data_IF_725072720847
#
_entry.id   IF_725072720847
#
_cell.length_a   1.000
_cell.length_b   1.000
_cell.length_c   1.000
_cell.angle_alpha   90.00
_cell.angle_beta   90.00
_cell.angle_gamma   90.00
#
_symmetry.space_group_name_H-M   'P 1'
#
loop_
_entity.id
_entity.type
_entity.pdbx_description
1 polymer ?
#
# COMPACT_ATOMS: atom_id res chain seq x y z
N UNK A 1 19.52 14.64 -38.51
CA UNK A 1 18.58 14.44 -39.27
C UNK A 1 17.41 14.39 -38.76
N UNK A 2 16.59 15.30 -39.61
CA UNK A 2 15.10 15.32 -39.53
C UNK A 2 14.04 14.43 -40.58
N UNK A 3 13.16 13.54 -40.08
CA UNK A 3 12.44 12.88 -40.79
C UNK A 3 11.17 13.69 -40.58
N UNK A 4 10.72 14.11 -41.10
CA UNK A 4 9.05 14.43 -41.14
C UNK A 4 8.26 13.12 -41.94
N UNK A 5 7.00 12.90 -40.91
CA UNK A 5 6.15 12.57 -42.38
C UNK A 5 5.21 12.87 -42.14
N UNK A 6 4.26 13.04 -42.97
CA UNK A 6 3.04 14.48 -43.07
C UNK A 6 1.85 13.40 -43.30
N UNK A 7 0.50 13.95 -42.72
CA UNK A 7 -0.63 13.89 -42.85
C UNK A 7 -1.43 13.40 -43.76
N UNK A 8 -2.70 11.99 -43.36
CA UNK A 8 -3.60 12.06 -43.88
C UNK A 8 -4.91 11.49 -43.31
N UNK A 9 -5.87 12.25 -43.05
CA UNK A 9 -6.83 12.08 -42.62
C UNK A 9 -7.86 12.44 -43.64
N UNK A 10 -8.77 11.66 -43.53
CA UNK A 10 -10.64 11.87 -43.25
C UNK A 10 -11.68 10.31 -43.28
N UNK A 11 -12.16 10.54 -42.48
CA UNK A 11 -13.59 10.56 -42.12
C UNK A 11 -14.00 8.86 -42.48
N UNK A 12 -14.92 8.43 -41.35
CA UNK A 12 -15.96 7.83 -41.68
C UNK A 12 -16.89 7.89 -40.62
N UNK A 13 -17.33 8.55 -39.93
CA UNK A 13 -18.49 8.47 -38.50
C UNK A 13 -19.96 8.65 -38.84
N UNK A 14 -20.08 7.12 -38.06
CA UNK A 14 -21.57 6.81 -37.70
C UNK A 14 -21.49 5.43 -36.98
N UNK A 15 -22.06 5.48 -35.58
CA UNK A 15 -22.26 3.53 -35.23
C UNK A 15 -21.51 3.75 -34.12
N UNK A 16 -21.82 4.41 -32.71
CA UNK A 16 -21.65 3.94 -31.66
C UNK A 16 -22.35 4.77 -30.78
N UNK A 17 -23.45 5.34 -31.05
CA UNK A 17 -24.26 5.84 -30.01
C UNK A 17 -25.35 5.50 -29.78
N UNK A 18 -25.39 4.13 -29.04
CA UNK A 18 -27.26 3.60 -28.81
C UNK A 18 -27.16 2.70 -27.88
N UNK A 19 -26.14 2.71 -26.76
CA UNK A 19 -26.75 2.05 -25.12
C UNK A 19 -26.10 2.34 -24.17
N UNK A 20 -26.38 3.70 -23.52
CA UNK A 20 -26.13 4.55 -22.40
C UNK A 20 -27.10 4.99 -21.97
N UNK A 21 -28.49 5.01 -22.53
CA UNK A 21 -29.82 5.95 -21.94
C UNK A 21 -30.68 4.97 -21.57
N UNK A 22 -30.93 4.42 -20.47
CA UNK A 22 -31.71 3.68 -19.34
C UNK A 22 -31.48 3.53 -18.09
N UNK A 23 -31.54 4.29 -17.29
CA UNK A 23 -31.18 4.81 -15.83
C UNK A 23 -30.94 5.97 -14.97
N UNK A 24 -30.87 6.63 -15.92
CA UNK A 24 -31.49 7.97 -15.09
C UNK A 24 -32.76 8.62 -15.51
N UNK A 25 -33.70 8.43 -14.64
CA UNK A 25 -34.95 9.30 -14.54
C UNK A 25 -35.83 8.90 -13.36
N UNK A 26 -35.83 10.10 -12.52
CA UNK A 26 -36.92 9.84 -11.12
C UNK A 26 -35.50 10.06 -10.17
N UNK A 27 -35.43 11.10 -9.77
CA UNK A 27 -36.30 12.08 -9.00
C UNK A 27 -34.95 13.53 -8.63
N UNK A 28 -35.75 14.78 -9.84
CA UNK A 28 -34.61 15.96 -9.47
C UNK A 28 -36.09 16.94 -8.78
N UNK A 29 -36.08 16.85 -7.09
CA UNK A 29 -35.77 18.09 -6.41
C UNK A 29 -35.79 17.71 -5.09
N UNK A 30 -34.90 17.47 -4.95
CA UNK A 30 -33.94 17.46 -3.71
C UNK A 30 -33.44 18.81 -3.67
N UNK A 31 -33.73 19.89 -2.85
CA UNK A 31 -32.95 20.86 -2.11
C UNK A 31 -31.62 20.36 -2.46
N UNK A 32 -30.03 21.40 -2.38
CA UNK A 32 -29.13 21.18 -2.22
C UNK A 32 -28.82 20.77 -0.95
N UNK A 33 -28.43 19.51 -0.60
CA UNK A 33 -27.70 19.05 1.11
C UNK A 33 -27.57 19.99 1.64
N UNK A 34 -27.88 20.70 2.80
CA UNK A 34 -27.61 20.94 3.32
C UNK A 34 -25.92 20.55 4.01
N UNK A 35 -25.09 21.23 3.40
CA UNK A 35 -23.48 20.39 4.02
C UNK A 35 -23.23 20.98 5.76
N UNK A 36 -23.63 20.57 6.73
CA UNK A 36 -23.71 20.75 8.45
C UNK A 36 -22.35 20.10 7.97
N UNK A 37 -21.27 20.61 8.64
CA UNK A 37 -20.28 19.57 9.16
C UNK A 37 -20.00 18.30 8.85
N UNK A 38 -21.03 17.58 9.68
CA UNK A 38 -21.45 16.40 9.99
C UNK A 38 -22.00 15.48 8.73
N UNK A 39 -21.71 16.50 7.36
CA UNK A 39 -21.66 15.64 5.94
C UNK A 39 -20.13 14.87 5.88
N UNK A 40 -19.46 15.60 5.95
CA UNK A 40 -17.84 15.26 5.89
C UNK A 40 -17.70 14.30 6.97
N UNK A 41 -18.14 14.35 8.26
CA UNK A 41 -17.71 13.31 9.00
C UNK A 41 -18.38 11.80 8.45
N UNK A 42 -19.56 11.74 8.27
CA UNK A 42 -20.25 10.77 7.90
C UNK A 42 -19.33 9.99 6.44
N UNK A 43 -18.80 10.92 5.76
CA UNK A 43 -18.45 10.55 4.40
C UNK A 43 -16.90 9.85 4.74
N UNK A 44 -16.35 10.60 5.46
CA UNK A 44 -14.49 10.51 6.14
C UNK A 44 -15.11 8.82 6.89
N UNK A 45 -16.05 8.83 7.79
CA UNK A 45 -16.60 7.37 8.51
C UNK A 45 -16.53 6.72 7.69
N UNK A 46 -17.64 6.38 6.70
CA UNK A 46 -17.80 5.77 5.89
C UNK A 46 -16.15 5.22 5.00
N UNK A 47 -15.84 6.33 4.24
CA UNK A 47 -14.01 6.10 3.55
C UNK A 47 -13.58 5.11 5.02
N UNK A 48 -12.99 5.81 6.12
CA UNK A 48 -12.59 4.74 7.20
C UNK A 48 -12.64 3.60 7.21
N UNK A 49 -14.00 3.19 7.41
CA UNK A 49 -14.66 2.07 7.35
C UNK A 49 -14.53 0.97 6.40
N UNK A 50 -14.22 1.44 5.07
CA UNK A 50 -13.77 1.03 3.82
C UNK A 50 -12.68 0.29 3.78
N UNK A 51 -11.48 1.54 4.62
CA UNK A 51 -10.07 0.89 4.83
C UNK A 51 -9.89 0.32 5.63
N UNK A 52 -10.53 0.07 6.71
CA UNK A 52 -10.68 -0.97 7.97
C UNK A 52 -10.70 -2.27 7.63
N UNK A 53 -11.82 -2.39 6.83
CA UNK A 53 -12.48 -3.98 6.02
C UNK A 53 -10.88 -3.89 4.86
N UNK A 54 -11.17 -3.15 4.14
CA UNK A 54 -10.01 -3.95 3.17
C UNK A 54 -9.00 -4.27 4.03
N UNK A 55 -8.60 -3.32 5.11
CA UNK A 55 -6.74 -3.73 5.48
C UNK A 55 -7.53 -5.54 6.34
N UNK A 56 -8.38 -5.34 6.84
CA UNK A 56 -9.04 -6.50 7.69
C UNK A 56 -8.96 -7.76 6.59
N UNK A 57 -9.28 -7.94 5.56
CA UNK A 57 -9.49 -8.80 4.31
C UNK A 57 -7.82 -9.41 3.55
N UNK A 58 -6.97 -8.52 3.68
CA UNK A 58 -5.71 -8.59 3.32
C UNK A 58 -5.02 -9.36 4.48
N UNK A 59 -5.00 -8.78 5.79
CA UNK A 59 -4.47 -9.52 6.60
C UNK A 59 -4.65 -10.98 6.72
N UNK A 60 -6.62 -11.15 6.52
CA UNK A 60 -7.04 -12.54 6.79
C UNK A 60 -6.63 -13.30 5.55
N UNK A 61 -6.28 -12.67 4.57
CA UNK A 61 -5.59 -13.84 3.20
C UNK A 61 -4.31 -13.64 3.56
N UNK A 62 -3.34 -13.22 4.30
CA UNK A 62 -1.52 -13.34 4.43
C UNK A 62 -1.87 -14.48 5.53
N UNK A 63 -2.85 -14.65 6.50
CA UNK A 63 -2.59 -15.82 7.54
C UNK A 63 -3.48 -17.07 6.50
N UNK A 64 -4.17 -16.92 5.65
CA UNK A 64 -4.34 -17.93 5.20
C UNK A 64 -3.21 -18.82 4.31
N UNK A 65 -2.33 -17.92 3.59
CA UNK A 65 -1.58 -17.91 3.05
C UNK A 65 -0.66 -18.73 3.82
N UNK A 66 -0.19 -18.43 4.72
CA UNK A 66 1.00 -18.64 5.91
C UNK A 66 0.48 -19.96 6.45
N UNK A 67 -0.76 -20.35 6.56
CA UNK A 67 -1.34 -21.63 6.93
C UNK A 67 -0.78 -22.61 5.80
N UNK A 68 -1.30 -22.02 4.29
CA UNK A 68 -0.73 -23.44 3.46
C UNK A 68 0.36 -23.78 3.50
N UNK A 69 1.62 -22.52 3.64
CA UNK A 69 3.08 -22.78 3.32
C UNK A 69 3.38 -23.23 4.66
N UNK A 70 2.94 -23.12 5.99
CA UNK A 70 3.29 -23.70 6.70
C UNK A 70 2.91 -25.54 6.74
N UNK A 71 1.91 -25.86 6.43
CA UNK A 71 1.47 -27.38 6.12
C UNK A 71 2.42 -27.54 5.19
N UNK A 72 3.08 -26.88 3.77
CA UNK A 72 3.43 -27.33 2.68
C UNK A 72 4.98 -27.84 3.73
N UNK A 73 5.38 -26.85 4.27
CA UNK A 73 6.91 -27.15 5.32
C UNK A 73 7.07 -28.22 5.93
N UNK A 74 6.11 -28.10 6.95
CA UNK A 74 5.98 -29.93 7.45
C UNK A 74 5.74 -30.98 6.65
N UNK A 75 5.24 -31.30 5.21
CA UNK A 75 5.91 -31.92 4.48
C UNK A 75 6.62 -32.06 3.69
N UNK A 76 7.66 -31.40 3.82
CA UNK A 76 8.56 -30.72 2.71
C UNK A 76 9.91 -31.68 3.66
N UNK A 77 10.98 -32.35 2.48
CA UNK A 77 12.46 -32.38 2.81
C UNK A 77 13.09 -31.64 1.84
N UNK A 78 14.34 -31.46 2.46
CA UNK A 78 15.44 -31.00 1.77
C UNK A 78 15.66 -31.72 0.53
N UNK A 79 16.35 -31.18 -0.43
CA UNK A 79 15.87 -32.07 -1.71
C UNK A 79 17.26 -32.76 -1.77
N UNK A 80 17.67 -34.10 -2.22
CA UNK A 80 18.97 -34.77 -1.91
C UNK A 80 20.09 -33.89 -3.24
N UNK A 81 21.31 -34.54 -3.23
CA UNK A 81 22.27 -33.71 -3.93
C UNK A 81 22.78 -33.37 -4.99
N UNK A 82 21.68 -34.80 -6.12
CA UNK A 82 21.43 -35.03 -7.38
C UNK A 82 20.15 -33.51 -7.65
N UNK A 83 19.02 -33.84 -6.62
CA UNK A 83 18.29 -32.60 -6.92
C UNK A 83 18.48 -31.06 -6.79
N UNK A 84 19.10 -31.09 -6.13
CA UNK A 84 19.83 -29.84 -6.01
C UNK A 84 21.02 -29.17 -7.09
N UNK A 85 21.36 -29.95 -7.58
CA UNK A 85 22.66 -30.12 -8.28
C UNK A 85 21.55 -29.68 -9.76
N UNK A 86 20.70 -30.45 -9.77
CA UNK A 86 19.83 -30.15 -11.41
C UNK A 86 19.06 -28.45 -11.22
N UNK A 87 18.52 -28.51 -9.90
CA UNK A 87 18.43 -27.11 -9.37
C UNK A 87 19.13 -26.05 -9.84
N UNK A 88 20.52 -25.92 -9.40
CA UNK A 88 21.41 -25.23 -9.28
C UNK A 88 21.70 -25.10 -10.94
N UNK A 89 22.21 -26.30 -11.76
CA UNK A 89 22.47 -25.79 -13.26
C UNK A 89 21.27 -25.15 -13.81
N UNK A 90 19.86 -25.64 -13.54
CA UNK A 90 18.92 -24.50 -13.88
C UNK A 90 18.60 -22.98 -13.37
N UNK A 91 19.41 -22.73 -12.53
CA UNK A 91 19.25 -21.59 -11.80
C UNK A 91 20.04 -20.11 -12.30
N UNK A 92 19.74 -18.94 -12.28
CA UNK A 92 20.12 -17.82 -12.88
C UNK A 92 21.41 -17.38 -10.76
N UNK A 93 22.08 -16.74 -11.38
CA UNK A 93 22.92 -16.20 -9.87
C UNK A 93 23.08 -14.98 -10.55
N UNK A 94 23.10 -13.77 -9.63
CA UNK A 94 23.52 -12.36 -9.45
C UNK A 94 23.85 -12.03 -8.36
N UNK A 95 25.10 -12.10 -7.84
CA UNK A 95 25.87 -11.65 -6.55
C UNK A 95 25.59 -13.09 -5.75
N UNK A 96 24.92 -12.44 -4.96
CA UNK A 96 24.59 -13.63 -3.60
C UNK A 96 23.27 -13.70 -3.87
N UNK A 97 22.71 -13.59 -4.54
CA UNK A 97 20.88 -13.89 -4.56
C UNK A 97 20.69 -15.40 -6.42
N UNK A 98 19.94 -16.23 -5.92
CA UNK A 98 19.98 -17.34 -6.76
C UNK A 98 18.16 -17.50 -6.79
N UNK A 99 18.21 -16.92 -8.29
CA UNK A 99 16.37 -17.19 -8.81
C UNK A 99 16.15 -18.76 -9.36
N UNK A 100 15.62 -19.10 -9.32
CA UNK A 100 14.95 -20.67 -9.49
C UNK A 100 14.10 -20.63 -10.38
N UNK A 101 13.42 -21.35 -11.17
CA UNK A 101 12.83 -21.18 -12.43
C UNK A 101 11.42 -21.75 -11.79
N UNK A 102 10.30 -21.29 -12.58
CA UNK A 102 9.18 -21.54 -11.54
C UNK A 102 8.47 -22.06 -12.36
N UNK A 103 8.15 -22.24 -13.82
CA UNK A 103 6.76 -22.60 -15.03
C UNK A 103 7.89 -22.90 -16.36
N UNK A 104 7.39 -23.10 -16.89
CA UNK A 104 7.99 -23.68 -18.76
C UNK A 104 7.95 -22.57 -19.41
N UNK A 105 9.06 -22.78 -19.95
CA UNK A 105 9.92 -21.58 -20.79
C UNK A 105 10.66 -20.52 -20.06
N UNK A 106 11.09 -20.79 -19.07
CA UNK A 106 12.38 -20.12 -18.43
C UNK A 106 13.82 -20.26 -18.56
N UNK A 107 13.71 -21.24 -19.23
CA UNK A 107 15.06 -21.83 -20.02
C UNK A 107 15.63 -20.91 -20.74
N UNK A 108 14.75 -20.40 -22.09
CA UNK A 108 15.91 -19.18 -23.04
C UNK A 108 15.76 -18.11 -22.58
N UNK A 109 14.86 -17.25 -21.76
CA UNK A 109 14.66 -15.70 -21.43
C UNK A 109 14.10 -15.79 -20.16
N UNK A 110 13.90 -14.66 -18.79
CA UNK A 110 13.90 -14.86 -17.82
C UNK A 110 12.36 -13.92 -18.45
N UNK A 111 11.64 -14.24 -17.72
CA UNK A 111 10.08 -13.37 -17.87
C UNK A 111 10.12 -11.85 -17.76
N UNK A 112 9.47 -11.23 -18.01
CA UNK A 112 9.80 -9.84 -18.21
C UNK A 112 8.84 -9.61 -16.39
N UNK A 113 9.32 -8.20 -16.10
CA UNK A 113 8.38 -7.76 -14.99
C UNK A 113 7.47 -7.61 -15.17
N UNK A 114 6.64 -7.94 -13.89
CA UNK A 114 5.14 -8.45 -13.67
C UNK A 114 4.15 -9.33 -14.67
N UNK A 115 5.54 -10.09 -15.04
CA UNK A 115 4.63 -11.12 -15.95
C UNK A 115 3.75 -12.18 -15.17
N UNK A 116 3.09 -12.99 -15.75
CA UNK A 116 1.69 -13.65 -14.78
C UNK A 116 2.26 -15.20 -14.31
N UNK A 117 3.52 -14.87 -13.66
CA UNK A 117 4.06 -16.11 -12.83
C UNK A 117 5.01 -15.78 -11.51
N UNK A 118 5.16 -16.72 -10.51
CA UNK A 118 5.81 -16.16 -9.54
C UNK A 118 7.44 -16.28 -9.38
N UNK A 119 7.72 -15.60 -8.97
CA UNK A 119 9.43 -15.82 -8.62
C UNK A 119 9.62 -16.28 -7.37
N UNK A 120 10.98 -17.21 -7.37
CA UNK A 120 11.58 -17.93 -6.61
C UNK A 120 13.04 -17.55 -6.11
N UNK A 121 13.07 -17.25 -5.26
CA UNK A 121 14.52 -16.35 -4.84
C UNK A 121 15.18 -17.22 -3.32
N UNK A 122 16.68 -17.18 -3.43
CA UNK A 122 17.51 -17.29 -2.20
C UNK A 122 18.03 -16.25 -2.53
N UNK A 123 18.74 -15.26 -0.94
CA UNK A 123 19.50 -14.71 -0.82
C UNK A 123 20.50 -15.32 0.09
N UNK A 124 20.82 -16.49 0.18
CA UNK A 124 21.36 -17.18 1.34
C UNK A 124 22.78 -16.90 1.02
N UNK A 125 23.26 -16.56 -0.39
CA UNK A 125 24.48 -16.46 -0.98
C UNK A 125 25.04 -18.09 -1.68
N UNK A 126 26.06 -18.33 -1.81
CA UNK A 126 26.58 -19.73 -2.63
C UNK A 126 25.48 -20.95 -1.41
N UNK A 127 25.96 -20.20 -0.40
CA UNK A 127 26.08 -21.85 0.51
C UNK A 127 24.63 -22.14 1.38
N UNK A 128 23.74 -22.26 0.01
CA UNK A 128 22.23 -22.28 0.53
C UNK A 128 21.84 -23.56 1.75
N UNK A 129 21.62 -23.65 2.80
CA UNK A 129 21.69 -24.43 3.93
C UNK A 129 20.90 -25.16 3.16
N UNK A 130 20.84 -26.57 4.55
CA UNK A 130 19.61 -27.38 4.32
C UNK A 130 17.80 -27.13 4.55
N UNK A 131 18.03 -26.00 5.58
CA UNK A 131 16.86 -25.75 6.14
C UNK A 131 16.09 -24.93 4.63
N UNK A 132 17.04 -23.60 4.50
CA UNK A 132 16.64 -22.83 3.38
C UNK A 132 16.43 -23.67 2.02
N UNK A 133 16.68 -24.84 1.93
CA UNK A 133 16.39 -25.77 0.72
C UNK A 133 15.22 -26.44 0.78
N UNK A 134 15.36 -26.98 2.46
CA UNK A 134 13.61 -27.84 2.28
C UNK A 134 12.42 -26.18 2.61
N UNK A 135 12.86 -25.20 2.59
CA UNK A 135 11.21 -23.62 2.60
C UNK A 135 11.52 -23.91 0.91
N UNK A 136 12.87 -23.54 0.20
CA UNK A 136 12.97 -23.33 -1.31
C UNK A 136 11.92 -24.80 -2.00
N UNK A 137 11.55 -25.92 -1.63
CA UNK A 137 11.13 -26.98 -1.71
C UNK A 137 9.65 -27.15 -1.47
N UNK A 138 9.02 -25.62 -0.45
CA UNK A 138 7.91 -25.96 0.13
C UNK A 138 7.10 -24.99 -0.65
N UNK A 139 7.71 -23.64 -0.66
CA UNK A 139 7.11 -22.46 -1.40
C UNK A 139 6.50 -22.97 -2.76
N UNK A 140 6.70 -23.44 -3.64
CA UNK A 140 6.14 -23.61 -4.69
C UNK A 140 4.66 -23.83 -4.75
N UNK A 141 4.48 -25.03 -3.91
CA UNK A 141 2.72 -25.26 -2.91
C UNK A 141 2.17 -24.01 -2.65
N UNK A 142 2.48 -22.90 -2.45
CA UNK A 142 1.54 -21.68 -2.69
C UNK A 142 1.39 -20.35 -3.47
N UNK A 143 2.12 -21.18 -4.58
CA UNK A 143 2.24 -20.25 -5.92
C UNK A 143 1.11 -19.55 -6.52
N UNK A 144 -0.22 -20.80 -6.73
CA UNK A 144 -1.71 -20.63 -7.59
C UNK A 144 -2.31 -19.86 -6.16
N UNK A 145 -2.45 -19.91 -4.62
CA UNK A 145 -2.52 -19.05 -3.69
C UNK A 145 -2.19 -17.29 -4.25
N UNK A 146 -0.58 -17.48 -4.37
CA UNK A 146 0.13 -16.32 -4.61
C UNK A 146 -0.87 -15.73 -5.45
N UNK A 147 -1.20 -15.81 -6.79
CA UNK A 147 -1.99 -15.39 -8.16
C UNK A 147 -3.36 -15.28 -7.52
N UNK A 148 -3.77 -16.27 -6.51
CA UNK A 148 -4.98 -16.47 -6.57
C UNK A 148 -5.58 -14.76 -5.68
N UNK A 149 -4.40 -14.21 -5.00
CA UNK A 149 -4.92 -13.96 -3.68
C UNK A 149 -4.61 -12.28 -4.94
N UNK A 150 -3.53 -11.86 -5.68
CA UNK A 150 -3.01 -11.04 -6.46
C UNK A 150 -4.22 -10.74 -7.18
N UNK A 151 -5.15 -11.62 -7.65
CA UNK A 151 -6.14 -11.12 -8.91
C UNK A 151 -7.32 -10.87 -7.69
N UNK A 152 -7.45 -10.84 -6.43
CA UNK A 152 -8.99 -10.80 -5.49
C UNK A 152 -8.93 -9.24 -5.45
N UNK A 153 -7.24 -8.56 -5.34
CA UNK A 153 -6.90 -7.25 -4.88
C UNK A 153 -6.22 -6.55 -6.14
N UNK A 154 -6.58 -6.47 -7.37
CA UNK A 154 -5.78 -5.56 -8.13
C UNK A 154 -4.94 -4.76 -7.79
N UNK A 155 -3.88 -4.96 -8.38
CA UNK A 155 -2.78 -4.23 -8.37
C UNK A 155 -1.67 -4.04 -6.65
N UNK A 156 -1.64 -5.70 -6.13
CA UNK A 156 -0.77 -6.00 -5.20
C UNK A 156 0.52 -7.08 -5.09
N UNK A 157 1.27 -6.57 -5.12
CA UNK A 157 2.53 -7.79 -4.42
C UNK A 157 1.86 -8.92 -3.68
N UNK A 158 2.09 -9.95 -3.95
CA UNK A 158 1.52 -11.09 -3.06
C UNK A 158 3.09 -11.58 -2.85
N UNK A 159 3.50 -12.15 -1.49
CA UNK A 159 4.88 -12.67 -1.21
C UNK A 159 4.92 -13.19 -0.04
N UNK A 160 5.90 -14.83 0.11
CA UNK A 160 6.42 -15.15 1.65
C UNK A 160 7.76 -14.63 1.65
N UNK A 161 8.15 -14.72 2.76
CA UNK A 161 9.42 -14.48 2.89
C UNK A 161 9.88 -15.43 4.20
N UNK A 162 10.75 -16.54 3.60
CA UNK A 162 10.66 -17.08 5.16
C UNK A 162 12.07 -16.99 5.91
N UNK A 163 12.44 -17.43 7.13
CA UNK A 163 13.09 -17.11 8.05
C UNK A 163 15.02 -17.47 7.40
N UNK A 164 15.29 -18.31 6.65
CA UNK A 164 16.56 -17.97 5.82
C UNK A 164 17.12 -17.66 5.23
N UNK A 165 16.40 -16.31 4.64
CA UNK A 165 16.02 -15.54 3.31
C UNK A 165 15.64 -16.30 2.24
N UNK A 166 14.36 -16.98 1.84
CA UNK A 166 13.90 -17.59 0.80
C UNK A 166 12.77 -16.69 0.36
N UNK A 167 12.66 -16.19 -0.43
CA UNK A 167 11.35 -15.64 -0.88
C UNK A 167 10.84 -16.12 -1.98
N UNK A 168 9.41 -15.67 -1.71
CA UNK A 168 8.34 -15.92 -3.38
C UNK A 168 7.44 -15.19 -3.65
N UNK A 169 7.76 -14.44 -4.80
CA UNK A 169 6.54 -13.12 -4.94
C UNK A 169 6.09 -13.70 -6.17
N UNK A 170 4.68 -12.85 -5.89
CA UNK A 170 3.73 -12.88 -7.15
C UNK A 170 3.41 -10.76 -7.65
N UNK A 171 2.93 -10.63 -8.98
CA UNK A 171 3.75 -11.40 -10.07
C UNK A 171 4.73 -11.59 -10.27
N UNK A 172 5.62 -11.42 -11.46
CA UNK A 172 6.94 -12.00 -11.66
C UNK A 172 7.93 -10.50 -11.14
N UNK A 173 9.02 -10.98 -10.24
CA UNK A 173 9.69 -9.58 -10.22
C UNK A 173 11.14 -10.51 -10.83
N UNK A 174 11.81 -9.56 -11.91
CA UNK A 174 13.14 -10.61 -12.23
C UNK A 174 14.55 -10.58 -11.70
N UNK A 175 14.90 -11.47 -11.70
CA UNK A 175 16.60 -11.15 -10.46
C UNK A 175 17.21 -9.93 -10.50
N UNK A 176 17.09 -9.25 -11.84
CA UNK A 176 18.13 -8.14 -11.65
C UNK A 176 17.46 -6.53 -10.47
N UNK A 177 16.16 -7.05 -10.38
CA UNK A 177 15.35 -6.15 -9.75
C UNK A 177 15.43 -6.47 -8.35
N UNK A 178 15.47 -8.11 -7.84
CA UNK A 178 15.67 -8.70 -6.40
C UNK A 178 16.66 -8.41 -5.89
N UNK A 179 17.88 -8.48 -6.82
CA UNK A 179 19.30 -8.18 -6.37
C UNK A 179 19.47 -6.65 -5.96
N UNK A 180 18.47 -5.66 -6.65
CA UNK A 180 18.78 -4.25 -6.33
C UNK A 180 18.06 -3.64 -4.59
N UNK A 181 17.42 -5.18 -4.06
CA UNK A 181 17.21 -4.76 -2.67
C UNK A 181 17.93 -5.34 -1.60
N UNK A 182 18.26 -5.26 -0.68
CA UNK A 182 18.73 -5.91 0.93
C UNK A 182 18.08 -7.00 0.80
N UNK A 183 18.57 -8.32 1.65
CA UNK A 183 18.28 -9.48 1.86
C UNK A 183 16.34 -9.50 2.67
N UNK A 184 15.52 -10.07 2.09
CA UNK A 184 14.49 -9.52 2.80
C UNK A 184 13.76 -9.72 3.74
N UNK A 185 14.47 -10.49 4.54
CA UNK A 185 14.21 -10.42 6.08
C UNK A 185 14.95 -9.64 6.91
N UNK A 186 15.60 -8.32 6.14
CA UNK A 186 16.05 -7.38 6.85
C UNK A 186 15.15 -5.86 6.47
N UNK A 187 13.99 -6.10 5.23
CA UNK A 187 13.38 -4.70 4.69
C UNK A 187 12.00 -4.76 5.77
N UNK A 188 11.43 -3.15 5.64
CA UNK A 188 10.92 -2.74 6.48
C UNK A 188 9.66 -3.79 6.33
N UNK A 189 8.88 -4.33 5.30
CA UNK A 189 7.90 -5.22 5.48
C UNK A 189 8.22 -6.19 6.52
N UNK A 190 9.48 -6.94 6.05
CA UNK A 190 9.67 -8.17 7.26
C UNK A 190 9.17 -7.96 8.39
N UNK A 191 9.91 -6.79 8.69
CA UNK A 191 10.08 -5.74 10.39
C UNK A 191 8.66 -5.15 10.81
N UNK A 192 7.39 -5.34 9.85
CA UNK A 192 6.21 -4.52 10.00
C UNK A 192 5.36 -5.81 10.60
N UNK A 193 5.85 -7.06 10.89
CA UNK A 193 4.82 -8.23 11.11
C UNK A 193 4.93 -8.08 12.49
N UNK A 194 3.79 -7.86 13.59
CA UNK A 194 3.74 -8.01 14.91
C UNK A 194 4.69 -9.55 15.22
N UNK A 195 6.01 -9.74 15.61
CA UNK A 195 6.14 -10.84 15.48
C UNK A 195 5.93 -11.64 17.32
N UNK A 196 5.69 -10.46 17.78
CA UNK A 196 5.70 -11.05 19.59
C UNK A 196 4.06 -10.93 19.83
N UNK A 197 3.30 -10.41 19.07
CA UNK A 197 1.95 -10.65 19.72
C UNK A 197 1.07 -11.75 18.09
N UNK A 198 2.25 -12.18 17.45
CA UNK A 198 1.27 -12.71 16.35
C UNK A 198 0.55 -12.45 15.66
N UNK A 199 0.32 -11.15 15.30
CA UNK A 199 -0.50 -10.18 14.56
C UNK A 199 0.06 -9.82 13.33
N UNK A 200 -0.66 -9.50 12.13
CA UNK A 200 -0.54 -8.49 11.32
C UNK A 200 -0.01 -7.42 11.53
N UNK A 201 1.17 -6.35 11.33
CA UNK A 201 1.48 -5.12 11.18
C UNK A 201 1.75 -4.62 9.77
N UNK A 202 2.01 -3.21 10.00
CA UNK A 202 1.83 -2.24 8.59
C UNK A 202 3.65 -1.68 8.35
N UNK A 203 3.68 -1.24 7.54
CA UNK A 203 5.04 -0.30 6.87
C UNK A 203 4.17 0.81 7.00
N UNK A 204 4.98 2.05 7.01
CA UNK A 204 4.57 3.13 7.11
C UNK A 204 4.85 3.39 5.31
N UNK A 205 4.16 4.33 4.67
CA UNK A 205 4.03 4.33 3.07
C UNK A 205 5.49 4.95 2.94
N UNK A 206 5.46 4.07 1.56
CA UNK A 206 6.72 3.92 0.77
C UNK A 206 6.78 3.95 -0.55
N UNK A 207 7.66 4.66 -1.67
CA UNK A 207 7.32 4.53 -3.15
C UNK A 207 7.55 3.54 -3.53
N UNK A 208 6.65 2.80 -4.46
CA UNK A 208 7.61 1.47 -5.01
C UNK A 208 8.27 1.88 -5.77
N UNK A 209 9.29 1.23 -5.48
CA UNK A 209 10.70 1.83 -6.28
C UNK A 209 10.32 0.85 -8.14
N UNK A 210 9.79 -0.17 -8.15
CA UNK A 210 9.00 -0.78 -9.32
C UNK A 210 7.58 0.15 -10.28
N UNK A 211 7.63 1.40 -9.79
CA UNK A 211 6.56 2.52 -10.26
C UNK A 211 5.09 2.28 -10.25
N UNK A 212 4.75 1.30 -9.30
CA UNK A 212 3.25 1.82 -8.91
C UNK A 212 3.04 2.59 -8.31
N UNK A 213 3.64 3.93 -7.84
CA UNK A 213 3.19 4.92 -7.04
C UNK A 213 3.29 4.11 -5.59
N UNK A 214 3.07 4.81 -4.59
CA UNK A 214 3.11 5.08 -2.91
C UNK A 214 2.33 3.83 -2.67
N UNK A 215 2.56 3.06 -2.07
CA UNK A 215 1.99 1.73 -1.30
C UNK A 215 2.45 1.52 0.04
N UNK A 216 1.86 0.72 0.40
CA UNK A 216 2.15 0.36 1.86
C UNK A 216 2.12 -1.49 2.09
N UNK A 217 2.87 -2.28 3.24
CA UNK A 217 2.38 -3.50 3.30
C UNK A 217 2.07 -3.74 4.16
N UNK A 218 0.96 -4.83 4.02
CA UNK A 218 0.54 -5.59 5.16
C UNK A 218 1.59 -6.91 5.42
N UNK A 219 1.63 -7.06 6.78
CA UNK A 219 2.50 -7.91 6.89
C UNK A 219 2.14 -9.63 8.18
N UNK A 220 2.07 -10.44 7.84
CA UNK A 220 1.77 -11.57 8.88
C UNK A 220 2.62 -12.59 9.14
N UNK A 221 3.19 -12.68 10.57
CA UNK A 221 4.03 -13.52 10.40
C UNK A 221 3.64 -15.02 10.63
N UNK A 222 3.80 -16.02 10.21
CA UNK A 222 3.61 -17.33 10.08
C UNK A 222 4.28 -18.59 10.98
N UNK A 223 3.83 -19.33 11.95
CA UNK A 223 3.81 -20.01 12.74
C UNK A 223 3.42 -21.33 12.71
N UNK A 224 4.57 -22.19 13.05
CA UNK A 224 4.50 -23.67 13.53
C UNK A 224 4.37 -23.95 14.81
N UNK A 225 3.70 -24.07 16.10
CA UNK A 225 3.74 -23.86 17.72
C UNK A 225 4.39 -22.72 17.46
N UNK A 226 5.55 -22.57 17.86
CA UNK A 226 6.48 -21.32 18.89
C UNK A 226 7.60 -21.30 17.94
N UNK A 227 7.18 -21.81 16.91
CA UNK A 227 8.69 -21.91 15.67
C UNK A 227 8.13 -20.67 14.85
N UNK A 228 9.33 -19.71 14.16
CA UNK A 228 8.58 -18.73 12.68
C UNK A 228 8.96 -19.19 12.07
N UNK A 229 8.22 -19.54 11.09
CA UNK A 229 8.86 -19.95 9.48
C UNK A 229 9.11 -19.00 8.66
N UNK A 230 8.33 -17.83 8.69
CA UNK A 230 8.36 -16.89 7.93
C UNK A 230 7.10 -15.34 8.20
N UNK A 231 7.23 -14.45 7.44
CA UNK A 231 6.40 -13.94 7.21
C UNK A 231 5.78 -13.34 5.72
N UNK A 232 4.49 -13.91 5.96
CA UNK A 232 3.48 -13.37 4.51
C UNK A 232 2.90 -12.08 4.39
N UNK A 233 3.26 -11.75 3.44
CA UNK A 233 3.46 -10.06 2.92
C UNK A 233 2.25 -9.67 1.64
N UNK A 234 1.90 -8.17 1.77
CA UNK A 234 1.03 -8.31 0.70
C UNK A 234 1.01 -6.45 0.33
N UNK A 235 1.21 -5.76 -0.95
CA UNK A 235 1.16 -4.64 -0.84
C UNK A 235 -0.20 -4.16 -1.03
N UNK A 236 -0.76 -2.99 -0.83
CA UNK A 236 -1.80 -2.15 -1.24
C UNK A 236 -1.64 -0.73 -1.71
N UNK A 237 -1.91 -0.22 -3.03
CA UNK A 237 -1.47 0.56 -3.46
C UNK A 237 -2.32 1.87 -2.56
N UNK A 238 -1.45 2.70 -2.49
CA UNK A 238 -2.41 4.16 -2.62
C UNK A 238 -3.56 4.69 -3.16
N UNK A 239 -3.67 4.51 -4.39
CA UNK A 239 -4.67 4.62 -5.44
C UNK A 239 -6.03 4.20 -5.07
N UNK A 240 -6.04 2.39 -4.36
CA UNK A 240 -7.57 2.03 -3.85
C UNK A 240 -7.62 2.86 -2.69
N UNK A 241 -6.70 3.30 -1.46
CA UNK A 241 -7.07 4.19 -0.37
C UNK A 241 -7.40 5.50 -0.54
N UNK A 242 -7.09 5.92 -1.65
CA UNK A 242 -6.93 7.60 -2.06
C UNK A 242 -8.98 8.24 -2.92
N UNK A 243 -9.22 6.58 -3.70
CA UNK A 243 -10.36 6.55 -4.34
C UNK A 243 -11.45 6.95 -3.34
N UNK A 244 -11.32 6.63 -1.92
CA UNK A 244 -12.48 6.79 -1.02
C UNK A 244 -12.43 8.09 -0.33
N UNK A 245 -11.13 8.50 -0.05
CA UNK A 245 -10.75 9.86 0.20
C UNK A 245 -11.54 10.79 -0.40
N UNK A 246 -11.15 10.66 -1.78
CA UNK A 246 -11.73 11.83 -2.64
C UNK A 246 -13.72 11.95 -2.63
N UNK A 247 -13.80 10.68 -2.50
CA UNK A 247 -15.37 10.57 -2.24
C UNK A 247 -15.60 11.15 -1.29
N UNK A 248 -14.85 10.74 0.04
CA UNK A 248 -15.17 11.41 1.12
C UNK A 248 -15.14 13.45 1.01
N UNK A 249 -14.19 13.82 0.64
CA UNK A 249 -13.80 15.10 0.26
C UNK A 249 -14.92 16.01 -0.19
N UNK A 250 -15.78 15.33 -1.58
CA UNK A 250 -16.63 16.23 -2.13
C UNK A 250 -16.11 17.09 -3.16
N UNK A 251 -16.72 18.24 -3.00
CA UNK A 251 -16.22 19.30 -4.15
C UNK A 251 -15.47 20.25 -3.01
N UNK A 252 -15.51 20.82 -2.15
CA UNK A 252 -15.40 21.92 -1.52
C UNK A 252 -14.39 21.30 -0.09
N UNK A 253 -14.17 19.87 0.66
CA UNK A 253 -13.40 19.87 1.31
C UNK A 253 -12.25 19.26 0.52
N UNK A 254 -11.39 18.46 1.82
CA UNK A 254 -9.86 18.01 1.65
C UNK A 254 -10.31 16.72 2.91
N UNK A 255 -10.25 15.41 2.60
CA UNK A 255 -9.93 14.05 3.17
C UNK A 255 -8.43 14.12 2.52
N UNK A 256 -7.53 13.55 4.13
CA UNK A 256 -6.35 13.38 4.38
C UNK A 256 -6.12 11.94 5.01
N UNK A 257 -5.41 11.08 4.86
CA UNK A 257 -4.77 10.05 5.64
C UNK A 257 -3.48 10.13 6.01
N UNK A 258 -3.28 10.09 7.31
CA UNK A 258 -1.58 10.12 7.89
C UNK A 258 -1.33 9.53 8.93
N UNK A 259 0.00 9.23 8.94
CA UNK A 259 0.26 8.38 10.54
C UNK A 259 0.25 9.55 11.62
N UNK A 260 0.86 8.69 12.97
CA UNK A 260 -0.21 9.83 14.25
C UNK A 260 0.78 10.81 14.27
N UNK A 261 2.30 10.84 13.43
CA UNK A 261 3.06 11.96 13.65
C UNK A 261 3.35 12.61 12.48
N UNK A 262 1.83 12.44 11.45
CA UNK A 262 1.70 13.36 10.48
C UNK A 262 2.13 13.25 9.27
N UNK A 263 2.96 12.21 9.01
CA UNK A 263 3.24 11.95 7.88
C UNK A 263 1.95 11.40 6.87
N UNK A 264 2.38 12.18 5.67
CA UNK A 264 1.10 12.14 4.85
C UNK A 264 1.16 11.25 4.11
N UNK A 265 0.43 10.24 4.15
CA UNK A 265 -0.08 8.97 3.24
C UNK A 265 -0.90 9.24 1.88
N UNK A 266 -1.91 9.59 1.76
CA UNK A 266 -2.85 10.18 0.81
C UNK A 266 -3.63 11.55 0.96
N UNK A 267 -3.83 12.27 0.18
CA UNK A 267 -5.27 13.20 0.40
C UNK A 267 -5.95 13.63 -1.24
N UNK A 268 -6.72 13.46 -0.71
CA UNK A 268 -7.87 14.28 -1.82
C UNK A 268 -7.72 15.43 -2.68
N UNK A 269 -8.15 15.18 -3.91
CA UNK A 269 -7.86 16.87 -4.69
C UNK A 269 -6.55 17.33 -4.98
N UNK A 270 -6.31 18.39 -5.56
CA UNK A 270 -5.16 18.86 -6.02
C UNK A 270 -3.92 19.25 -5.41
N UNK A 271 -4.01 18.42 -4.20
CA UNK A 271 -2.75 17.99 -3.20
C UNK A 271 -2.23 16.99 -3.05
N UNK A 272 -2.62 15.75 -3.86
CA UNK A 272 -1.85 14.81 -4.07
C UNK A 272 -0.43 14.69 -4.75
N UNK A 273 -0.20 15.87 -5.56
CA UNK A 273 1.34 15.80 -5.91
C UNK A 273 1.96 16.48 -5.37
N UNK A 274 1.92 17.28 -4.35
CA UNK A 274 3.07 17.48 -3.29
C UNK A 274 3.27 16.29 -2.75
N UNK A 275 2.95 15.29 -2.65
CA UNK A 275 3.58 14.42 -1.95
C UNK A 275 4.48 13.35 -3.11
N UNK A 276 4.36 13.48 -4.13
CA UNK A 276 4.96 13.08 -5.08
C UNK A 276 6.29 13.96 -5.09
N UNK A 277 6.19 15.25 -5.20
CA UNK A 277 7.21 16.03 -5.16
C UNK A 277 7.80 16.10 -3.95
N UNK A 278 7.51 16.05 -3.21
CA UNK A 278 7.99 15.87 -1.75
C UNK A 278 8.60 14.76 -1.40
N UNK A 279 8.57 13.88 -1.88
CA UNK A 279 9.63 12.15 -2.09
C UNK A 279 10.83 12.16 -2.02
N UNK A 280 11.70 12.26 -1.32
CA UNK A 280 13.20 11.91 -1.23
C UNK A 280 14.04 10.91 -2.21
N UNK A 281 14.39 11.19 -2.47
CA UNK A 281 15.86 10.47 -3.40
C UNK A 281 15.64 8.81 -3.40
N UNK A 282 15.23 8.42 -2.19
CA UNK A 282 15.27 6.96 -1.79
C UNK A 282 14.31 6.42 -1.68
N UNK A 283 13.02 7.04 -2.66
CA UNK A 283 11.51 6.45 -2.66
C UNK A 283 10.75 6.49 -1.10
N UNK A 284 11.17 7.09 -0.31
CA UNK A 284 10.30 7.50 1.41
C UNK A 284 9.62 8.59 0.97
N UNK A 285 8.49 8.42 1.88
CA UNK A 285 7.69 9.53 2.03
C UNK A 285 8.44 10.21 3.23
N UNK A 286 8.41 11.80 2.57
CA UNK A 286 8.78 13.02 3.51
C UNK A 286 7.85 14.04 3.62
N UNK A 287 6.63 14.00 3.06
CA UNK A 287 5.84 15.07 3.21
C UNK A 287 4.98 14.64 4.35
N UNK A 288 4.89 15.99 5.76
CA UNK A 288 4.20 16.13 6.77
C UNK A 288 2.97 17.23 6.54
N UNK A 289 2.07 16.87 7.47
CA UNK A 289 1.15 18.20 7.38
C UNK A 289 1.18 18.38 8.79
N UNK A 290 2.29 19.40 9.37
CA UNK A 290 2.70 19.69 10.14
C UNK A 290 3.48 21.02 10.16
N UNK A 291 3.27 22.02 11.35
CA UNK A 291 4.12 23.00 11.21
C UNK A 291 5.50 22.68 10.98
N UNK A 292 6.20 23.87 10.14
CA UNK A 292 7.81 23.31 10.45
C UNK A 292 8.74 23.85 11.73
N UNK A 293 8.33 24.29 12.87
CA UNK A 293 8.36 24.20 14.37
C UNK A 293 8.31 22.69 14.70
N UNK A 294 6.95 22.17 14.15
CA UNK A 294 6.72 21.05 14.89
C UNK A 294 7.35 19.92 14.10
N UNK A 295 8.15 20.08 12.82
CA UNK A 295 9.32 19.25 12.99
C UNK A 295 10.67 19.45 13.12
N UNK A 296 11.21 20.50 14.17
CA UNK A 296 12.57 20.50 14.02
C UNK A 296 12.81 19.69 15.77
N UNK A 297 13.58 19.09 15.30
CA UNK A 297 14.18 18.46 16.82
C UNK A 297 13.86 16.91 16.36
N UNK A 298 13.51 16.67 15.10
CA UNK A 298 12.90 14.81 15.23
C UNK A 298 14.22 14.55 14.20
N UNK A 299 14.43 13.06 13.79
CA UNK A 299 15.30 12.43 12.96
C UNK A 299 15.18 12.62 11.83
N UNK A 300 15.10 14.25 11.33
CA UNK A 300 14.14 14.15 10.44
C UNK A 300 14.78 15.33 9.41
N UNK A 301 16.19 14.94 8.98
CA UNK A 301 16.60 15.35 8.17
C UNK A 301 16.11 15.29 6.65
N UNK A 302 15.22 14.85 6.10
CA UNK A 302 13.97 14.48 5.10
C UNK A 302 12.81 14.92 5.31
N UNK A 303 12.73 15.48 6.87
CA UNK A 303 10.76 15.89 6.49
C UNK A 303 10.89 17.10 5.94
N UNK A 304 9.84 17.43 5.35
CA UNK A 304 8.98 18.64 4.53
C UNK A 304 7.81 18.77 5.03
N UNK A 305 7.56 20.47 5.45
CA UNK A 305 5.96 20.45 5.36
C UNK A 305 5.39 20.83 4.39
N UNK A 306 3.89 20.46 4.13
CA UNK A 306 3.33 21.28 3.27
C UNK A 306 2.89 22.65 2.94
N UNK A 307 3.36 22.92 1.58
CA UNK A 307 3.26 24.26 1.20
C UNK A 307 2.27 25.16 1.33
N UNK A 308 1.27 24.28 2.33
CA UNK A 308 -0.21 24.98 2.36
C UNK A 308 -0.42 24.97 3.77
N UNK A 309 -0.36 26.58 4.19
CA UNK A 309 -0.42 26.47 5.41
C UNK A 309 -1.38 25.83 6.29
N UNK A 310 -2.91 25.64 6.31
CA UNK A 310 -4.03 25.64 6.27
C UNK A 310 -3.96 23.83 6.81
N UNK A 311 -3.32 23.40 5.47
CA UNK A 311 -2.74 22.06 5.86
C UNK A 311 -2.28 21.47 6.85
N UNK A 312 -1.10 22.12 6.73
CA UNK A 312 0.05 21.69 7.87
C UNK A 312 -0.92 22.37 10.02
N UNK A 313 -1.46 23.35 9.35
CA UNK A 313 -2.50 23.69 10.37
C UNK A 313 -3.55 22.46 10.98
N UNK A 314 -4.17 22.02 10.02
CA UNK A 314 -5.48 20.70 10.37
C UNK A 314 -4.73 19.80 10.77
N UNK A 315 -3.32 19.19 10.17
CA UNK A 315 -2.88 18.09 10.34
C UNK A 315 -1.99 18.00 11.46
N UNK A 316 -1.74 19.08 12.40
CA UNK A 316 -1.01 19.76 13.45
C UNK A 316 -2.39 19.36 14.53
N UNK A 317 -3.27 19.59 14.28
CA UNK A 317 -4.65 20.15 15.65
C UNK A 317 -5.20 18.07 15.70
N UNK A 318 -5.00 17.77 14.36
CA UNK A 318 -5.51 16.13 14.08
C UNK A 318 -4.69 15.60 15.17
N UNK A 319 -3.15 15.97 14.43
CA UNK A 319 -2.30 14.90 15.59
C UNK A 319 -2.45 14.81 17.12
N UNK A 320 -2.89 16.25 17.47
CA UNK A 320 -3.24 16.81 19.18
C UNK A 320 -4.35 16.37 19.69
N UNK A 321 -5.09 16.47 18.63
CA UNK A 321 -6.26 15.45 18.74
C UNK A 321 -6.32 13.99 18.98
N UNK A 322 -5.97 13.35 18.02
CA UNK A 322 -6.08 11.61 18.51
C UNK A 322 -5.18 11.22 19.31
N UNK A 323 -4.26 11.81 20.33
CA UNK A 323 -3.50 11.01 21.12
C UNK A 323 -4.46 10.88 22.07
N UNK A 324 -5.66 11.72 22.63
CA UNK A 324 -7.05 10.75 23.33
C UNK A 324 -7.35 10.25 22.81
N UNK A 325 -7.42 9.23 21.32
CA UNK A 325 -8.50 8.69 20.79
C UNK A 325 -7.88 7.13 20.65
N UNK A 326 -9.38 6.20 21.27
CA UNK A 326 -9.00 4.88 21.03
C UNK A 326 -8.79 4.69 19.29
N UNK A 327 -8.38 3.23 18.75
CA UNK A 327 -8.91 2.88 17.66
C UNK A 327 -10.22 2.83 17.07
N UNK A 328 -10.77 3.29 16.08
CA UNK A 328 -12.24 3.56 15.68
C UNK A 328 -12.60 4.91 16.45
N UNK A 329 -12.33 5.36 17.21
CA UNK A 329 -12.92 6.35 17.64
C UNK A 329 -12.61 8.21 16.56
N UNK A 330 -13.30 9.32 17.07
CA UNK A 330 -13.43 10.65 16.17
C UNK A 330 -13.36 11.77 17.24
N UNK A 331 -13.00 12.44 16.72
CA UNK A 331 -12.81 14.09 17.31
C UNK A 331 -13.21 14.95 15.91
N UNK A 332 -13.46 15.95 16.29
CA UNK A 332 -13.13 17.59 15.56
C UNK A 332 -12.78 18.19 16.07
N UNK A 333 -12.46 19.53 15.49
CA UNK A 333 -12.02 20.84 15.94
C UNK A 333 -12.05 22.05 14.70
N UNK A 334 -12.55 23.17 15.33
CA UNK A 334 -12.70 24.28 14.63
C UNK A 334 -11.48 25.04 14.87
N UNK A 335 -10.61 25.13 13.86
CA UNK A 335 -9.42 26.16 13.61
C UNK A 335 -9.84 27.47 12.76
N UNK A 336 -8.91 28.78 13.69
CA UNK A 336 -9.28 29.85 12.62
C UNK A 336 -7.90 30.39 11.81
N UNK A 337 -7.99 30.28 10.27
CA UNK A 337 -6.53 30.43 10.03
C UNK A 337 -6.64 32.04 8.89
N UNK A 338 -6.16 32.84 9.28
CA UNK A 338 -6.05 34.31 8.85
C UNK A 338 -7.50 34.48 8.10
N UNK A 339 -8.29 34.60 9.27
CA UNK A 339 -9.83 34.71 9.04
C UNK A 339 -10.51 33.96 8.55
N UNK A 340 -10.41 32.96 7.79
CA UNK A 340 -10.49 31.59 7.45
C UNK A 340 -11.36 30.61 8.25
N UNK A 341 -12.23 30.11 8.71
CA UNK A 341 -12.65 29.11 9.43
C UNK A 341 -12.48 27.23 9.41
N UNK A 342 -11.77 26.56 9.74
CA UNK A 342 -11.73 25.40 9.21
C UNK A 342 -12.23 24.41 10.44
N UNK A 343 -13.60 23.69 10.00
CA UNK A 343 -13.59 22.38 10.76
C UNK A 343 -12.91 21.18 10.27
N UNK A 344 -12.16 20.74 11.69
CA UNK A 344 -11.24 19.61 11.03
C UNK A 344 -11.63 18.87 11.82
N UNK A 345 -12.14 17.51 10.81
CA UNK A 345 -12.24 15.66 11.94
C UNK A 345 -11.48 14.96 11.53
N UNK A 346 -11.05 14.32 12.67
CA UNK A 346 -9.87 13.23 13.03
C UNK A 346 -10.41 11.61 13.22
N UNK A 347 -10.69 10.83 12.31
CA UNK A 347 -10.59 9.47 12.78
C UNK A 347 -9.65 8.67 13.05
N UNK A 348 -9.57 8.08 13.99
CA UNK A 348 -8.21 6.97 14.23
C UNK A 348 -8.41 5.65 14.06
N UNK A 349 -8.10 4.73 12.59
CA UNK A 349 -8.23 3.96 11.73
C UNK A 349 -7.93 3.00 12.80
N UNK A 350 -9.12 2.02 12.78
CA UNK A 350 -8.92 0.27 13.83
C UNK A 350 -7.76 -0.50 13.39
N UNK A 351 -7.48 -0.27 11.99
CA UNK A 351 -6.68 -1.85 11.59
C UNK A 351 -5.08 -1.05 12.17
N UNK A 352 -4.82 -0.40 11.83
CA UNK A 352 -3.62 0.47 11.42
C UNK A 352 -3.33 1.66 12.73
N UNK A 353 -3.95 2.08 12.67
CA UNK A 353 -4.31 3.44 14.10
C UNK A 353 -3.60 4.61 13.20
N UNK A 354 -3.74 5.30 11.96
CA UNK A 354 -3.47 6.04 11.16
C UNK A 354 -4.57 7.13 11.50
N UNK A 355 -4.19 8.29 10.76
CA UNK A 355 -5.37 9.17 11.09
C UNK A 355 -6.06 9.94 9.71
N UNK A 356 -7.56 9.35 9.82
CA UNK A 356 -8.20 9.79 8.45
C UNK A 356 -9.23 11.26 8.88
N UNK A 357 -8.33 12.36 8.15
CA UNK A 357 -8.79 13.45 8.87
C UNK A 357 -9.09 14.02 7.61
N UNK A 358 -10.52 14.37 7.39
CA UNK A 358 -11.32 15.53 6.57
C UNK A 358 -11.42 17.73 7.43
N UNK A 359 -11.51 17.81 6.05
CA UNK A 359 -10.77 19.39 6.33
C UNK A 359 -11.91 20.21 5.70
N UNK A 360 -13.05 21.16 6.09
CA UNK A 360 -13.90 22.19 5.25
C UNK A 360 -13.43 23.40 6.05
N UNK A 361 -14.21 24.04 4.90
CA UNK A 361 -13.81 25.38 4.96
C UNK A 361 -15.51 26.01 5.66
N UNK A 362 -15.38 26.79 7.26
CA UNK A 362 -16.48 27.26 7.64
C UNK A 362 -16.89 28.22 6.58
N UNK A 363 -18.35 28.30 6.37
CA UNK A 363 -18.59 29.22 5.10
C UNK A 363 -19.15 31.00 6.10
N UNK A 364 -18.41 31.69 5.97
CA UNK A 364 -19.50 33.19 7.07
C UNK A 364 -20.59 32.73 6.83
N UNK A 365 -21.24 33.59 7.79
CA UNK A 365 -22.55 33.59 7.99
C UNK A 365 -23.42 32.78 8.22
N UNK A 366 -23.27 31.75 9.28
CA UNK A 366 -23.90 30.78 10.51
C UNK A 366 -23.88 31.06 11.99
N UNK A 367 -23.94 32.44 12.20
CA UNK A 367 -24.29 33.19 13.20
C UNK A 367 -26.07 33.14 13.54
N UNK A 368 -26.55 32.34 14.44
CA UNK A 368 -27.45 32.45 14.94
C UNK A 368 -29.00 32.68 14.20
N UNK A 369 -29.48 31.74 13.32
CA UNK A 369 -30.99 31.78 13.26
C UNK A 369 -31.72 31.23 14.03
N UNK A 370 -32.95 31.86 14.80
CA UNK A 370 -33.58 31.73 15.95
C UNK A 370 -34.60 30.42 15.98
#
# INVERSE_FOLDING_TARGET
>A
MRKTFAAGMFWTAALVWFACALGWALDRDMPPAESTGRGMDRALALATDRLDALCDKAAASLTGLGGTYAAALGAARAPGETEKDALMQNARRQGPVVGFKTGPGEEKREPAYQSPGPALYSYAGPDISEAAWRELAALPAIFSELRRLHDELDLSWVYLTTVNDSFAIYPFLPLSDAMNNDRPTRQAFYAAADLAGRKAGWTEPYLDLAGAGMMLTVSCPVYDGDNLLGVASRDITLKQIAFGLDAAAGRDGVAALMDARGLVVAVSGPYAEEIETAGGGNGKATLHYRSAEALRGRDAAEAVNSAHEFLNAAGEAAVDKARGLAPGEAAAVDLNLKQTGYHVTVRKTRTSGWLAVGIETIKPGRENAP
#
